data_IF_532205185799
#
_entry.id   IF_532205185799
#
_cell.length_a   1.000
_cell.length_b   1.000
_cell.length_c   1.000
_cell.angle_alpha   90.00
_cell.angle_beta   90.00
_cell.angle_gamma   90.00
#
_symmetry.space_group_name_H-M   'P 1'
#
loop_
_entity.id
_entity.type
_entity.pdbx_description
1 polymer ?
#
# COMPACT_ATOMS: atom_id res chain seq x y z
N UNK A 1 18.20 20.64 20.18
CA UNK A 1 18.62 19.88 21.09
C UNK A 1 20.01 20.04 22.32
N UNK A 2 20.26 20.04 23.09
CA UNK A 2 20.88 20.21 23.52
C UNK A 2 21.34 17.93 24.22
N UNK A 3 22.60 17.87 24.73
CA UNK A 3 22.46 15.75 24.77
C UNK A 3 21.57 15.96 25.91
N UNK A 4 21.44 16.58 26.78
CA UNK A 4 20.11 16.60 28.29
C UNK A 4 18.69 16.02 27.40
N UNK A 5 18.59 17.15 26.60
CA UNK A 5 17.41 17.24 26.75
C UNK A 5 16.74 15.72 25.51
N UNK A 6 18.38 15.68 24.71
CA UNK A 6 17.98 14.33 24.35
C UNK A 6 17.62 13.17 24.35
N UNK A 7 18.83 13.06 25.85
CA UNK A 7 18.20 12.15 26.85
C UNK A 7 17.04 11.53 27.38
N UNK A 8 16.65 13.00 27.57
CA UNK A 8 15.40 12.83 28.36
C UNK A 8 13.96 12.78 27.32
N UNK A 9 14.30 13.18 25.99
CA UNK A 9 13.05 12.86 25.26
C UNK A 9 13.28 11.68 24.66
N UNK A 10 14.29 10.77 24.69
CA UNK A 10 14.30 9.47 24.84
C UNK A 10 13.82 8.41 26.24
N UNK A 11 13.91 9.19 26.97
CA UNK A 11 13.59 8.34 28.10
C UNK A 11 11.54 8.70 28.06
N UNK A 12 11.11 9.69 27.25
CA UNK A 12 10.00 9.59 27.56
C UNK A 12 9.48 8.58 26.17
N UNK A 13 10.13 8.60 25.40
CA UNK A 13 9.93 7.45 24.38
C UNK A 13 9.50 6.14 24.92
N UNK A 14 10.87 6.03 25.52
CA UNK A 14 10.94 4.69 26.19
C UNK A 14 9.48 4.26 27.30
N UNK A 15 9.04 5.31 28.56
CA UNK A 15 7.95 5.08 28.91
C UNK A 15 6.92 5.53 27.71
N UNK A 16 6.58 5.58 26.95
CA UNK A 16 5.43 5.35 25.67
C UNK A 16 5.55 4.54 25.37
N UNK A 17 6.77 3.62 25.03
CA UNK A 17 7.10 2.32 24.43
C UNK A 17 6.79 1.25 25.94
N UNK A 18 6.52 1.37 26.85
CA UNK A 18 6.50 0.44 28.46
C UNK A 18 5.06 0.68 28.21
N UNK A 19 4.31 1.25 27.91
CA UNK A 19 2.83 1.74 27.98
C UNK A 19 2.27 1.29 26.81
N UNK A 20 2.44 0.78 25.57
CA UNK A 20 2.04 0.17 24.60
C UNK A 20 2.27 -0.57 24.75
N UNK A 21 3.30 -1.53 24.79
CA UNK A 21 3.56 -3.11 25.40
C UNK A 21 2.58 -3.56 26.38
N UNK A 22 2.97 -2.81 27.63
CA UNK A 22 1.50 -3.14 28.93
C UNK A 22 0.20 -3.28 28.40
N UNK A 23 -0.05 -2.20 27.46
CA UNK A 23 -1.66 -2.05 26.90
C UNK A 23 -2.13 -3.12 25.41
N UNK A 24 -0.60 -3.64 24.98
CA UNK A 24 -0.83 -4.73 23.99
C UNK A 24 -0.82 -6.26 24.91
N UNK A 25 -0.06 -6.69 26.37
CA UNK A 25 -0.59 -7.72 27.04
C UNK A 25 -1.26 -8.18 27.07
N UNK A 26 -1.85 -6.64 28.27
CA UNK A 26 -3.62 -7.02 28.38
C UNK A 26 -4.62 -7.20 27.38
N UNK A 27 -4.08 -6.41 26.08
CA UNK A 27 -5.89 -6.73 25.31
C UNK A 27 -5.25 -8.21 24.38
N UNK A 28 -4.41 -8.48 24.39
CA UNK A 28 -3.70 -10.33 24.24
C UNK A 28 -3.84 -11.65 25.30
N UNK A 29 -4.19 -10.82 26.49
CA UNK A 29 -4.87 -11.71 27.46
C UNK A 29 -6.40 -12.05 27.78
N UNK A 30 -6.74 -10.78 26.75
CA UNK A 30 -8.85 -10.65 26.72
C UNK A 30 -8.73 -11.42 25.47
N UNK A 31 -7.87 -11.50 24.76
CA UNK A 31 -8.49 -12.66 23.12
C UNK A 31 -7.97 -13.87 22.88
N UNK A 32 -9.06 -14.83 23.37
CA UNK A 32 -8.20 -16.24 22.90
C UNK A 32 -7.76 -16.71 21.99
N UNK A 33 -8.64 -15.74 20.78
CA UNK A 33 -7.97 -15.80 19.12
C UNK A 33 -6.45 -15.45 18.77
N UNK A 34 -5.91 -16.31 18.56
CA UNK A 34 -4.14 -16.09 18.07
C UNK A 34 -4.49 -14.54 16.72
N UNK A 35 -4.33 -13.57 17.60
CA UNK A 35 -4.40 -12.44 15.95
C UNK A 35 -3.03 -11.92 16.34
N UNK A 36 -2.17 -12.41 15.21
CA UNK A 36 -0.73 -12.79 15.25
C UNK A 36 -0.39 -11.18 15.18
N UNK A 37 -0.51 -10.77 14.01
CA UNK A 37 -0.07 -9.30 14.39
C UNK A 37 -0.28 -8.55 15.42
N UNK A 38 -0.89 -8.33 16.35
CA UNK A 38 -1.07 -7.86 17.87
C UNK A 38 -0.08 -8.16 18.29
N UNK A 39 0.49 -9.89 18.60
CA UNK A 39 1.92 -10.16 18.95
C UNK A 39 3.15 -9.68 18.40
N UNK A 40 3.08 -10.07 17.14
CA UNK A 40 4.12 -9.10 16.63
C UNK A 40 4.00 -7.57 16.66
N UNK A 41 3.14 -6.46 16.57
CA UNK A 41 3.25 -5.20 17.31
C UNK A 41 3.75 -4.77 18.25
N UNK A 42 3.56 -6.11 19.39
CA UNK A 42 3.93 -5.83 20.91
C UNK A 42 5.23 -6.07 21.04
N UNK A 43 5.67 -7.06 20.25
CA UNK A 43 6.52 -7.84 20.07
C UNK A 43 7.81 -6.81 19.41
N UNK A 44 7.39 -6.12 18.15
CA UNK A 44 8.37 -5.22 17.93
C UNK A 44 8.40 -3.89 18.57
N UNK A 45 7.59 -3.64 19.32
CA UNK A 45 7.64 -2.34 20.24
C UNK A 45 8.58 -2.64 21.32
N UNK A 46 8.58 -3.72 21.63
CA UNK A 46 9.25 -4.03 23.16
C UNK A 46 11.23 -4.25 22.55
N UNK A 47 10.86 -5.03 21.54
CA UNK A 47 12.84 -4.65 20.17
C UNK A 47 13.01 -3.45 20.21
N UNK A 48 11.72 -2.11 19.79
CA UNK A 48 12.44 -0.92 20.13
C UNK A 48 12.69 0.40 21.01
N UNK A 49 11.77 -0.82 22.33
CA UNK A 49 12.42 -0.06 23.65
C UNK A 49 13.63 -0.53 23.75
N UNK A 50 14.11 -1.73 23.39
CA UNK A 50 15.67 -2.59 23.42
C UNK A 50 16.41 -1.74 23.07
N UNK A 51 16.49 -1.01 22.00
CA UNK A 51 17.06 -0.51 21.24
C UNK A 51 17.33 1.23 21.48
N UNK A 52 16.33 1.91 21.79
CA UNK A 52 15.87 2.90 23.03
C UNK A 52 17.02 2.67 24.06
N UNK A 53 16.74 1.76 24.66
CA UNK A 53 17.34 1.23 26.03
C UNK A 53 18.94 1.81 25.73
N UNK A 54 19.55 1.28 24.41
CA UNK A 54 21.12 0.95 23.86
C UNK A 54 20.99 1.82 23.70
N UNK A 55 20.24 3.16 23.31
CA UNK A 55 20.55 4.27 22.53
C UNK A 55 20.71 5.73 24.07
N UNK A 56 20.48 5.53 24.50
CA UNK A 56 19.92 5.93 25.86
C UNK A 56 21.48 6.32 26.90
N UNK A 57 21.82 4.67 26.48
CA UNK A 57 22.71 4.13 27.67
C UNK A 57 24.16 4.86 26.75
N UNK A 58 23.99 4.53 25.35
CA UNK A 58 25.24 5.12 24.56
C UNK A 58 25.23 6.91 25.10
N UNK A 59 24.21 7.76 24.69
CA UNK A 59 24.21 9.18 25.50
C UNK A 59 24.61 9.73 26.72
N UNK A 60 24.24 8.65 27.60
CA UNK A 60 25.05 8.92 28.84
C UNK A 60 26.37 8.44 29.07
N UNK A 61 27.04 7.89 28.03
CA UNK A 61 28.72 7.64 28.31
C UNK A 61 29.28 8.37 27.52
N UNK A 62 28.51 8.81 26.47
CA UNK A 62 29.62 9.18 25.18
C UNK A 62 30.10 11.09 25.38
N UNK A 63 30.83 11.46 24.95
CA UNK A 63 31.02 13.05 25.21
C UNK A 63 30.05 13.87 23.67
N UNK A 64 29.40 14.77 23.76
CA UNK A 64 29.00 15.53 22.90
C UNK A 64 29.89 15.91 21.40
N UNK A 65 29.93 15.02 20.15
CA UNK A 65 30.58 15.06 19.45
C UNK A 65 30.15 14.75 17.97
N UNK A 66 28.71 13.99 17.86
CA UNK A 66 28.72 13.12 16.99
C UNK A 66 27.73 12.52 16.23
N UNK A 67 26.32 13.41 16.79
CA UNK A 67 24.86 13.11 15.94
C UNK A 67 24.20 14.63 15.27
N UNK A 68 24.05 14.39 14.35
CA UNK A 68 23.09 15.94 13.80
C UNK A 68 22.03 15.34 14.27
N UNK A 69 21.90 16.27 15.45
CA UNK A 69 20.97 16.66 16.08
C UNK A 69 19.35 17.16 16.17
N UNK A 70 19.37 17.98 15.02
CA UNK A 70 18.36 18.41 14.07
C UNK A 70 17.43 16.79 13.40
N UNK A 71 18.36 16.14 12.51
CA UNK A 71 17.54 14.94 11.95
C UNK A 71 17.15 13.72 13.31
N UNK A 72 17.90 13.81 14.23
CA UNK A 72 17.46 12.65 15.52
C UNK A 72 16.18 13.80 16.34
N UNK A 73 16.65 15.00 16.70
CA UNK A 73 15.09 15.60 17.05
C UNK A 73 14.12 15.23 16.45
N UNK A 74 13.59 15.29 14.94
CA UNK A 74 12.56 14.79 14.07
C UNK A 74 12.39 13.66 14.38
N UNK A 75 13.01 12.42 14.01
CA UNK A 75 13.01 10.92 14.32
C UNK A 75 12.35 11.11 16.09
N UNK A 76 13.05 11.38 16.86
CA UNK A 76 12.37 11.21 18.10
C UNK A 76 10.94 11.51 17.64
N UNK A 77 10.74 13.17 17.42
CA UNK A 77 9.26 13.23 17.56
C UNK A 77 8.30 12.16 16.63
N UNK A 78 8.99 12.30 15.54
CA UNK A 78 7.63 11.18 14.51
C UNK A 78 7.64 9.64 15.47
N UNK A 79 8.97 8.70 15.78
CA UNK A 79 8.74 8.24 17.04
C UNK A 79 7.49 8.47 17.73
N UNK A 80 7.68 9.48 18.34
CA UNK A 80 6.98 9.69 19.58
C UNK A 80 5.00 9.65 19.29
N UNK A 81 4.47 10.40 17.73
CA UNK A 81 3.75 10.42 17.04
C UNK A 81 2.93 8.86 17.33
N UNK A 82 3.90 8.11 16.79
CA UNK A 82 3.63 6.22 16.40
C UNK A 82 3.42 5.75 17.17
N UNK A 83 3.87 5.91 18.31
CA UNK A 83 3.67 5.05 19.66
C UNK A 83 2.52 5.83 20.12
N UNK A 84 2.02 6.96 20.26
CA UNK A 84 0.94 7.55 20.45
C UNK A 84 -0.27 7.04 19.79
N UNK A 85 -0.08 6.66 18.35
CA UNK A 85 -1.24 6.10 17.63
C UNK A 85 -1.08 4.71 17.77
N UNK A 86 -0.21 4.27 18.11
CA UNK A 86 -0.33 2.55 18.44
C UNK A 86 -1.14 2.73 19.65
N UNK A 87 -0.49 2.92 20.54
CA UNK A 87 -1.79 3.24 22.41
C UNK A 87 -2.94 3.68 22.22
N UNK A 88 -3.34 4.51 21.07
CA UNK A 88 -4.50 4.36 20.82
C UNK A 88 -5.21 3.46 20.14
N UNK A 89 -5.10 3.38 19.27
CA UNK A 89 -5.57 1.54 18.66
C UNK A 89 -5.60 0.56 19.50
N UNK A 90 -4.69 -0.15 20.22
CA UNK A 90 -4.76 -0.51 20.98
C UNK A 90 -5.78 -0.75 22.37
N UNK A 91 -6.13 0.47 22.85
CA UNK A 91 -7.07 1.31 23.19
C UNK A 91 -8.25 0.90 22.77
N UNK A 92 -8.76 1.66 21.77
CA UNK A 92 -9.77 1.27 21.03
C UNK A 92 -9.74 -0.22 21.20
N UNK A 93 -9.01 -1.05 20.54
CA UNK A 93 -9.47 -2.42 20.51
C UNK A 93 -9.32 -2.55 21.85
N UNK A 94 -9.20 -2.51 22.89
CA UNK A 94 -9.70 -2.95 24.42
C UNK A 94 -10.89 -2.66 25.17
N UNK A 95 -11.32 -1.71 24.41
CA UNK A 95 -12.66 -1.16 24.85
C UNK A 95 -13.67 -2.07 23.95
N UNK A 96 -13.97 -2.39 22.55
CA UNK A 96 -15.09 -2.92 21.74
C UNK A 96 -15.39 -4.01 22.03
N UNK A 97 -16.26 -4.48 22.41
CA UNK A 97 -16.62 -5.85 22.57
C UNK A 97 -17.69 -6.70 21.21
N UNK A 98 -17.27 -5.72 20.10
CA UNK A 98 -17.34 -6.67 18.94
C UNK A 98 -15.95 -7.03 18.16
N UNK A 99 -15.16 -7.31 18.76
CA UNK A 99 -13.59 -7.73 18.48
C UNK A 99 -14.14 -8.48 17.32
N UNK A 100 -14.47 -9.89 17.68
CA UNK A 100 -14.36 -11.35 16.51
C UNK A 100 -14.83 -10.85 15.18
N UNK A 101 -16.17 -9.93 15.69
CA UNK A 101 -16.25 -9.57 13.69
C UNK A 101 -15.64 -8.36 12.96
N UNK A 102 -15.00 -8.04 13.64
CA UNK A 102 -14.58 -6.86 12.61
C UNK A 102 -12.91 -6.79 12.48
N UNK A 103 -12.46 -8.47 13.41
CA UNK A 103 -11.23 -8.94 12.38
C UNK A 103 -11.17 -9.72 11.46
N UNK A 104 -12.72 -10.36 11.66
CA UNK A 104 -12.95 -10.96 9.72
C UNK A 104 -13.16 -9.67 8.80
N UNK A 105 -13.26 -8.59 9.01
CA UNK A 105 -13.74 -7.41 7.61
C UNK A 105 -12.56 -6.49 7.57
N UNK A 106 -11.62 -7.50 7.26
CA UNK A 106 -9.98 -6.43 6.66
C UNK A 106 -10.17 -5.30 6.63
N UNK A 107 -10.41 -4.30 7.48
CA UNK A 107 -10.32 -3.06 7.72
C UNK A 107 -9.21 -2.33 8.24
N UNK A 108 -8.71 -3.30 9.56
CA UNK A 108 -7.87 -3.03 10.47
C UNK A 108 -6.54 -3.81 10.39
N UNK A 109 -6.52 -4.85 9.54
CA UNK A 109 -5.39 -5.30 9.64
C UNK A 109 -4.22 -4.16 8.75
N UNK A 110 -4.75 -3.47 8.09
CA UNK A 110 -4.13 -2.46 7.39
C UNK A 110 -3.06 -1.66 7.98
N UNK A 111 -3.40 -0.94 9.11
CA UNK A 111 -3.15 0.20 9.97
C UNK A 111 -2.36 -0.52 11.14
N UNK A 112 -2.39 -1.84 11.42
CA UNK A 112 -1.32 -2.17 12.77
C UNK A 112 -0.10 -2.63 11.53
N UNK A 113 -0.33 -3.16 10.21
CA UNK A 113 0.58 -3.74 9.44
C UNK A 113 1.68 -1.92 8.97
N UNK A 114 0.84 -1.48 8.97
CA UNK A 114 1.57 0.48 8.51
C UNK A 114 2.31 0.51 10.05
N UNK A 115 1.64 0.48 10.91
CA UNK A 115 2.34 0.78 12.29
C UNK A 115 3.83 -0.09 12.79
N UNK A 116 4.10 -1.31 12.24
CA UNK A 116 4.66 -2.27 12.34
C UNK A 116 5.96 -1.42 11.37
N UNK A 117 5.60 -1.46 10.45
CA UNK A 117 6.55 -0.93 9.52
C UNK A 117 7.45 0.21 9.60
N UNK A 118 6.54 0.96 10.42
CA UNK A 118 7.26 2.60 10.75
C UNK A 118 8.37 2.26 12.28
N UNK A 119 7.47 1.15 13.16
CA UNK A 119 8.55 1.23 14.21
C UNK A 119 9.93 0.20 13.45
N UNK A 120 9.82 -0.89 12.66
CA UNK A 120 10.94 -1.41 12.00
C UNK A 120 12.00 -0.32 11.23
N UNK A 121 11.48 0.58 10.61
CA UNK A 121 12.14 1.88 9.98
C UNK A 121 12.98 2.44 11.02
N UNK A 122 12.05 3.05 12.18
CA UNK A 122 12.81 3.56 13.37
C UNK A 122 14.04 3.13 14.18
N UNK A 123 13.61 1.50 14.35
CA UNK A 123 14.89 0.53 14.66
C UNK A 123 15.78 0.73 14.14
N UNK A 124 15.99 0.27 12.70
CA UNK A 124 16.89 0.36 11.72
C UNK A 124 18.06 1.83 11.69
N UNK A 125 16.96 2.97 11.60
CA UNK A 125 17.35 4.21 12.00
C UNK A 125 18.48 4.39 13.25
N UNK A 126 17.57 3.67 14.56
CA UNK A 126 18.68 4.32 15.88
C UNK A 126 19.91 2.86 15.92
N UNK A 127 19.56 1.79 15.05
CA UNK A 127 20.62 0.92 15.52
C UNK A 127 21.75 1.46 14.36
N UNK A 128 21.46 2.23 13.01
CA UNK A 128 22.48 2.91 12.46
C UNK A 128 23.28 3.83 12.77
N UNK A 129 22.53 4.82 13.60
CA UNK A 129 23.10 6.26 14.41
C UNK A 129 24.08 5.91 15.24
N UNK A 130 23.73 4.59 15.68
CA UNK A 130 24.80 4.64 16.98
C UNK A 130 26.28 3.26 16.50
N UNK A 131 25.87 2.37 15.26
CA UNK A 131 26.51 1.63 15.18
C UNK A 131 27.23 2.20 14.05
N UNK A 132 27.41 2.94 13.17
CA UNK A 132 27.99 3.75 12.37
C UNK A 132 28.95 4.95 12.53
N UNK A 133 29.98 5.35 12.51
CA UNK A 133 30.95 6.30 12.45
C UNK A 133 31.05 7.11 11.20
N UNK A 134 30.13 7.12 10.23
CA UNK A 134 30.09 7.23 9.43
C UNK A 134 28.85 8.32 8.78
N UNK A 135 28.65 9.67 9.13
CA UNK A 135 27.58 10.49 9.33
C UNK A 135 27.02 11.32 8.27
N UNK A 136 27.26 10.64 6.58
CA UNK A 136 26.90 11.11 5.76
C UNK A 136 26.11 10.38 5.33
N UNK A 137 26.34 8.93 4.54
CA UNK A 137 25.32 8.26 4.11
C UNK A 137 24.43 7.54 4.73
N UNK A 138 24.27 7.93 5.83
CA UNK A 138 22.85 7.82 6.94
C UNK A 138 21.88 8.63 6.35
N UNK A 139 22.06 10.19 6.75
CA UNK A 139 21.29 10.98 5.93
C UNK A 139 20.73 10.98 4.85
N UNK A 140 22.05 10.73 3.68
CA UNK A 140 21.35 10.55 2.17
C UNK A 140 20.42 9.16 1.77
N UNK A 141 20.79 8.27 2.59
CA UNK A 141 19.75 6.77 2.66
C UNK A 141 18.68 7.38 2.94
N UNK A 142 18.45 7.98 4.42
CA UNK A 142 17.12 8.31 4.90
C UNK A 142 16.14 9.27 4.59
N UNK A 143 16.93 10.33 3.95
CA UNK A 143 16.38 11.55 2.69
C UNK A 143 16.01 10.71 2.32
N UNK A 144 16.38 9.43 1.31
CA UNK A 144 15.55 8.28 0.20
C UNK A 144 14.86 7.96 0.69
N UNK A 145 14.87 7.13 1.65
CA UNK A 145 13.82 5.37 1.92
C UNK A 145 12.23 6.96 2.42
N UNK A 146 12.81 7.79 3.01
CA UNK A 146 11.25 8.40 3.20
C UNK A 146 10.44 9.35 1.96
N UNK A 147 11.59 10.02 1.40
CA UNK A 147 11.06 10.00 0.31
C UNK A 147 10.20 8.77 0.16
N UNK A 148 11.03 7.93 -0.64
CA UNK A 148 10.50 6.82 -1.21
C UNK A 148 8.95 6.10 -0.70
N UNK A 149 8.79 6.17 0.69
CA UNK A 149 7.42 6.09 1.53
C UNK A 149 6.58 6.65 0.92
N UNK A 150 6.88 8.54 1.74
CA UNK A 150 5.54 9.21 1.06
C UNK A 150 5.45 9.26 0.59
N UNK A 151 6.04 9.30 -1.01
CA UNK A 151 5.68 8.95 -2.77
C UNK A 151 4.84 7.85 -2.44
N UNK A 152 5.29 6.56 -2.48
CA UNK A 152 4.39 5.62 -2.49
C UNK A 152 3.11 5.49 -1.69
N UNK A 153 3.37 6.45 -0.45
CA UNK A 153 1.83 6.56 0.39
C UNK A 153 0.83 7.37 -0.72
N UNK A 154 1.52 8.80 -1.36
CA UNK A 154 0.59 9.91 -1.81
C UNK A 154 0.18 8.97 -3.06
N UNK A 155 0.59 7.90 -3.92
CA UNK A 155 0.35 7.51 -5.05
C UNK A 155 -0.44 6.39 -4.58
N UNK A 156 -0.79 5.64 -3.62
CA UNK A 156 -1.69 5.06 -3.05
C UNK A 156 -2.65 5.49 -2.88
N UNK A 157 -2.97 6.78 -1.87
CA UNK A 157 -3.48 7.94 -2.10
C UNK A 157 -4.66 8.37 -3.53
N UNK A 158 -3.51 8.75 -4.15
CA UNK A 158 -4.05 9.01 -5.64
C UNK A 158 -5.13 8.11 -6.70
N UNK A 159 -4.33 7.00 -6.72
CA UNK A 159 -5.42 5.74 -7.52
C UNK A 159 -6.26 5.55 -6.35
N UNK A 160 -6.53 5.46 -5.10
CA UNK A 160 -7.46 5.24 -4.54
C UNK A 160 -8.93 6.20 -4.88
N UNK A 161 -8.33 7.85 -5.19
CA UNK A 161 -9.53 8.90 -5.45
C UNK A 161 -9.58 8.55 -6.68
N UNK A 162 -9.06 7.79 -7.87
CA UNK A 162 -9.45 7.27 -8.90
C UNK A 162 -10.71 6.63 -9.41
N UNK A 163 -10.50 5.43 -8.27
CA UNK A 163 -12.12 4.68 -7.95
C UNK A 163 -11.23 3.47 -7.27
N UNK A 164 -12.22 2.54 -7.06
CA UNK A 164 -11.97 0.61 -6.48
C UNK A 164 -11.41 0.23 -7.45
N UNK A 165 -10.30 -0.55 -7.46
CA UNK A 165 -9.74 -1.46 -8.43
C UNK A 165 -10.59 -2.76 -8.58
N UNK A 166 -11.03 -3.27 -9.64
CA UNK A 166 -11.85 -4.66 -9.18
C UNK A 166 -10.60 -5.87 -9.14
N UNK A 167 -9.66 -5.84 -8.72
CA UNK A 167 -8.39 -6.71 -8.89
C UNK A 167 -8.93 -8.02 -7.91
N UNK A 168 -9.83 -7.66 -6.46
CA UNK A 168 -9.96 -8.78 -5.88
C UNK A 168 -11.30 -9.59 -6.22
N UNK A 169 -11.95 -8.76 -7.27
CA UNK A 169 -12.84 -9.70 -7.73
C UNK A 169 -12.48 -10.59 -8.98
N UNK A 170 -11.80 -10.06 -9.68
CA UNK A 170 -10.47 -10.92 -10.77
C UNK A 170 -10.66 -12.74 -10.33
N UNK A 171 -9.58 -12.05 -8.66
CA UNK A 171 -9.19 -13.42 -7.92
C UNK A 171 -9.89 -14.52 -7.55
N UNK A 172 -11.27 -13.59 -7.03
CA UNK A 172 -12.83 -14.56 -6.64
C UNK A 172 -13.10 -15.53 -7.77
N UNK A 173 -13.13 -15.02 -9.09
CA UNK A 173 -13.27 -15.60 -10.20
C UNK A 173 -12.46 -16.70 -10.53
N UNK A 174 -11.53 -16.57 -10.58
CA UNK A 174 -9.88 -17.02 -10.28
C UNK A 174 -10.13 -18.59 -9.75
N UNK A 175 -10.12 -18.27 -8.43
CA UNK A 175 -10.64 -19.03 -6.92
C UNK A 175 -12.05 -20.36 -7.64
N UNK A 176 -13.39 -19.55 -8.02
CA UNK A 176 -14.33 -20.40 -7.86
C UNK A 176 -14.17 -21.47 -9.58
N UNK A 177 -13.18 -21.23 -10.09
CA UNK A 177 -13.06 -21.81 -11.46
C UNK A 177 -12.18 -23.74 -11.55
N UNK A 178 -12.53 -24.41 -12.11
CA UNK A 178 -12.15 -25.67 -12.15
C UNK A 178 -10.82 -25.16 -13.20
N UNK A 179 -9.54 -25.33 -13.19
CA UNK A 179 -8.71 -24.98 -14.01
C UNK A 179 -8.79 -25.64 -15.27
N UNK A 180 -9.25 -26.40 -16.03
CA UNK A 180 -9.75 -27.00 -17.44
C UNK A 180 -10.92 -26.32 -18.00
N UNK A 181 -11.81 -25.29 -17.36
CA UNK A 181 -13.20 -24.88 -17.45
C UNK A 181 -12.37 -23.44 -18.39
N UNK A 182 -13.31 -22.81 -19.23
CA UNK A 182 -12.95 -22.13 -20.15
C UNK A 182 -11.39 -22.29 -21.55
N UNK A 183 -10.65 -23.51 -21.56
CA UNK A 183 -9.43 -23.95 -22.03
C UNK A 183 -9.93 -23.70 -23.69
N UNK A 184 -10.75 -23.98 -23.79
CA UNK A 184 -11.41 -23.74 -25.14
C UNK A 184 -11.20 -22.68 -26.31
N UNK A 185 -11.26 -21.44 -25.14
CA UNK A 185 -11.07 -20.17 -26.26
C UNK A 185 -9.72 -19.76 -26.68
N UNK A 186 -8.63 -20.08 -26.20
CA UNK A 186 -7.71 -20.58 -25.92
C UNK A 186 -6.73 -20.84 -27.30
N UNK A 187 -7.82 -21.79 -27.78
CA UNK A 187 -7.54 -22.41 -29.40
C UNK A 187 -8.32 -21.98 -29.97
N UNK A 188 -8.93 -20.97 -30.18
CA UNK A 188 -10.37 -19.98 -31.07
C UNK A 188 -9.43 -18.85 -31.74
N UNK A 189 -9.16 -19.28 -33.38
CA UNK A 189 -8.73 -18.60 -34.03
C UNK A 189 -8.96 -16.67 -34.00
N UNK A 190 -10.46 -16.68 -33.21
CA UNK A 190 -10.47 -15.02 -33.04
C UNK A 190 -9.95 -14.62 -31.57
N UNK A 191 -10.04 -15.17 -30.96
CA UNK A 191 -8.65 -15.22 -29.82
C UNK A 191 -7.13 -14.90 -29.94
N UNK A 192 -6.77 -15.40 -30.80
CA UNK A 192 -5.37 -15.53 -31.68
C UNK A 192 -5.23 -14.72 -32.37
N UNK A 193 -6.02 -13.90 -33.54
CA UNK A 193 -6.42 -12.72 -34.06
C UNK A 193 -6.41 -11.60 -33.12
N UNK A 194 -7.63 -11.73 -32.24
CA UNK A 194 -7.95 -10.41 -31.72
C UNK A 194 -6.69 -9.95 -30.59
N UNK A 195 -5.40 -11.21 -29.90
CA UNK A 195 -4.23 -11.03 -29.25
C UNK A 195 -3.37 -10.66 -30.08
N UNK A 196 -3.37 -10.94 -31.11
CA UNK A 196 -2.35 -10.51 -32.53
C UNK A 196 -1.70 -9.33 -33.49
N UNK A 197 -3.23 -8.62 -32.85
CA UNK A 197 -3.64 -7.56 -33.67
C UNK A 197 -2.80 -5.96 -32.95
N UNK A 198 -1.78 -5.70 -34.15
CA UNK A 198 -1.07 -4.17 -34.10
C UNK A 198 -2.01 -2.96 -33.12
N UNK A 199 -3.12 -3.04 -34.41
CA UNK A 199 -4.61 -1.76 -33.77
C UNK A 199 -5.63 -2.19 -32.61
N UNK A 200 -6.14 -0.98 -32.19
CA UNK A 200 -7.87 -1.33 -31.33
C UNK A 200 -8.18 -3.03 -32.30
N UNK A 201 -8.70 -3.75 -31.14
CA UNK A 201 -9.21 -4.48 -31.73
C UNK A 201 -10.31 -4.77 -30.56
N UNK A 202 -10.92 -5.91 -31.04
CA UNK A 202 -12.19 -5.90 -29.85
C UNK A 202 -12.94 -7.47 -29.68
N UNK A 203 -12.68 -8.20 -29.25
CA UNK A 203 -13.21 -9.93 -28.96
C UNK A 203 -14.60 -9.66 -28.14
N UNK A 204 -15.71 -10.27 -29.10
CA UNK A 204 -17.02 -10.16 -28.29
C UNK A 204 -17.81 -11.36 -27.76
N UNK A 205 -17.38 -11.62 -26.47
CA UNK A 205 -18.22 -13.17 -26.21
C UNK A 205 -19.50 -12.73 -26.04
N UNK A 206 -20.56 -13.91 -26.93
CA UNK A 206 -21.90 -13.42 -26.46
C UNK A 206 -22.31 -14.72 -26.10
N UNK A 207 -23.57 -15.28 -25.05
CA UNK A 207 -23.64 -16.29 -24.66
C UNK A 207 -24.73 -16.16 -23.36
N UNK A 208 -25.68 -16.69 -23.16
CA UNK A 208 -27.03 -16.66 -22.20
C UNK A 208 -26.44 -16.29 -20.58
N UNK A 209 -27.20 -15.77 -20.13
CA UNK A 209 -27.12 -15.79 -18.48
C UNK A 209 -26.56 -16.89 -18.38
N UNK A 210 -25.45 -16.56 -17.07
CA UNK A 210 -24.68 -18.39 -16.93
C UNK A 210 -24.33 -19.08 -17.63
N UNK A 211 -23.90 -18.91 -18.75
CA UNK A 211 -22.60 -19.33 -19.74
C UNK A 211 -21.33 -19.20 -19.07
N UNK A 212 -20.84 -18.58 -17.88
CA UNK A 212 -19.66 -19.06 -17.74
C UNK A 212 -19.20 -17.22 -18.41
N UNK A 213 -19.51 -16.68 -19.35
CA UNK A 213 -18.38 -15.71 -19.58
C UNK A 213 -17.20 -14.82 -18.81
N UNK A 214 -18.03 -14.57 -17.65
CA UNK A 214 -16.98 -14.37 -16.60
C UNK A 214 -15.85 -14.92 -15.92
N UNK A 215 -16.11 -16.12 -16.52
CA UNK A 215 -15.10 -17.47 -15.90
C UNK A 215 -13.77 -17.34 -16.96
N UNK A 216 -14.80 -17.44 -18.13
CA UNK A 216 -14.03 -17.09 -19.50
C UNK A 216 -13.19 -16.42 -19.56
N UNK A 217 -13.24 -15.02 -19.25
CA UNK A 217 -12.75 -13.68 -19.42
C UNK A 217 -11.59 -13.41 -18.53
N UNK A 218 -12.11 -14.48 -17.14
CA UNK A 218 -11.34 -14.47 -15.87
C UNK A 218 -9.86 -15.36 -16.43
N UNK A 219 -10.01 -16.25 -17.30
CA UNK A 219 -8.92 -17.30 -17.92
C UNK A 219 -7.76 -16.73 -19.13
N UNK A 220 -8.66 -15.81 -19.88
CA UNK A 220 -8.02 -15.15 -20.71
C UNK A 220 -6.88 -13.35 -19.99
N UNK A 221 -7.86 -13.06 -19.13
CA UNK A 221 -6.65 -12.06 -18.34
C UNK A 221 -5.76 -12.53 -18.07
N UNK A 222 -6.05 -13.88 -16.75
CA UNK A 222 -4.62 -14.53 -16.11
C UNK A 222 -3.36 -14.90 -17.13
N UNK A 223 -4.12 -15.69 -18.17
CA UNK A 223 -3.20 -15.94 -19.10
C UNK A 223 -1.90 -14.77 -19.86
N UNK A 224 -2.84 -14.00 -20.25
CA UNK A 224 -1.98 -12.77 -20.45
C UNK A 224 -1.30 -11.95 -19.29
N UNK A 225 -1.64 -12.08 -18.46
CA UNK A 225 -0.64 -11.98 -17.19
C UNK A 225 0.39 -12.79 -16.99
N UNK A 226 0.43 -14.25 -16.85
CA UNK A 226 0.98 -15.03 -17.01
C UNK A 226 2.12 -15.13 -18.09
N UNK A 227 1.69 -15.62 -19.22
CA UNK A 227 2.27 -15.47 -20.39
C UNK A 227 2.65 -14.88 -21.51
N UNK A 228 2.11 -13.34 -21.50
CA UNK A 228 2.26 -12.84 -22.48
C UNK A 228 2.12 -10.86 -22.10
N UNK A 229 2.27 -10.46 -20.63
CA UNK A 229 2.86 -9.34 -20.58
C UNK A 229 4.28 -9.33 -20.20
N UNK A 230 5.05 -8.51 -20.92
CA UNK A 230 6.38 -7.81 -20.66
C UNK A 230 6.11 -6.66 -19.39
N UNK A 231 7.07 -6.51 -18.52
CA UNK A 231 6.68 -5.84 -17.48
C UNK A 231 7.31 -4.72 -18.23
N UNK A 232 6.60 -3.64 -17.98
CA UNK A 232 7.71 -2.13 -18.26
C UNK A 232 7.34 -1.87 -19.68
N UNK A 233 7.07 -2.82 -20.43
CA UNK A 233 6.79 -2.60 -21.83
C UNK A 233 5.08 -2.98 -21.99
N UNK A 234 4.49 -3.17 -21.77
CA UNK A 234 3.12 -4.22 -22.10
C UNK A 234 2.28 -3.69 -21.03
N UNK A 235 1.32 -2.88 -20.48
CA UNK A 235 0.00 -3.33 -19.33
C UNK A 235 -1.30 -4.08 -19.95
N UNK A 236 -1.85 -4.18 -19.00
CA UNK A 236 -3.10 -5.07 -18.82
C UNK A 236 -3.94 -4.43 -18.55
N UNK A 237 -5.12 -3.65 -18.43
CA UNK A 237 -6.43 -3.48 -17.39
C UNK A 237 -7.45 -4.08 -17.51
N UNK A 238 -8.77 -4.24 -16.23
CA UNK A 238 -9.59 -5.05 -16.68
C UNK A 238 -10.61 -4.13 -15.86
N UNK A 239 -11.87 -4.38 -16.11
CA UNK A 239 -12.74 -3.96 -15.12
C UNK A 239 -14.13 -4.30 -15.55
N UNK A 240 -14.46 -4.94 -13.90
CA UNK A 240 -15.92 -6.06 -14.04
C UNK A 240 -17.12 -4.84 -13.61
N UNK A 241 -17.78 -5.27 -14.59
CA UNK A 241 -19.08 -4.13 -14.56
C UNK A 241 -20.29 -4.96 -13.70
N UNK A 242 -21.04 -5.08 -12.79
CA UNK A 242 -21.66 -5.61 -11.53
C UNK A 242 -23.19 -5.04 -11.90
N UNK A 243 -23.99 -5.57 -12.09
CA UNK A 243 -25.48 -4.98 -11.97
C UNK A 243 -25.69 -4.69 -10.26
N UNK A 244 -24.64 -5.93 -9.44
CA UNK A 244 -24.78 -5.29 -7.74
C UNK A 244 -24.03 -4.85 -7.17
N UNK A 245 -23.36 -4.12 -8.02
CA UNK A 245 -22.42 -2.78 -7.66
C UNK A 245 -22.66 -1.93 -8.31
N UNK A 246 -23.84 -0.75 -8.36
CA UNK A 246 -24.10 0.58 -9.09
C UNK A 246 -22.67 1.04 -9.37
N UNK A 247 -21.83 1.48 -8.33
CA UNK A 247 -20.47 1.74 -8.54
C UNK A 247 -19.47 1.53 -9.76
N UNK A 248 -19.76 0.46 -9.91
CA UNK A 248 -18.76 -0.60 -10.67
C UNK A 248 -19.50 -0.19 -12.98
N UNK A 249 -20.51 0.09 -12.34
CA UNK A 249 -21.67 0.99 -13.74
C UNK A 249 -21.04 2.05 -13.98
N UNK A 250 -20.51 2.84 -13.39
CA UNK A 250 -19.97 4.28 -13.25
C UNK A 250 -18.86 4.40 -14.39
N UNK A 251 -19.48 5.14 -15.37
CA UNK A 251 -17.99 5.64 -16.55
C UNK A 251 -16.36 6.04 -15.57
N UNK A 252 -16.97 7.04 -14.35
CA UNK A 252 -16.24 7.36 -13.64
C UNK A 252 -14.94 6.33 -13.06
N UNK A 253 -15.85 5.24 -12.62
CA UNK A 253 -14.92 3.73 -11.97
C UNK A 253 -14.13 2.92 -12.96
N UNK A 254 -15.01 3.10 -13.87
CA UNK A 254 -14.82 2.16 -14.99
C UNK A 254 -13.03 3.03 -15.29
N UNK A 255 -13.33 4.09 -15.75
CA UNK A 255 -11.86 5.02 -15.99
C UNK A 255 -10.60 4.84 -15.27
N UNK A 256 -11.06 4.93 -13.95
CA UNK A 256 -10.25 5.40 -12.63
C UNK A 256 -9.86 4.16 -12.31
N UNK A 257 -10.25 2.73 -12.59
CA UNK A 257 -9.77 1.89 -12.20
C UNK A 257 -8.45 0.96 -12.93
N UNK A 258 -8.85 1.32 -14.11
CA UNK A 258 -8.11 0.88 -15.65
C UNK A 258 -7.07 2.13 -15.23
N UNK A 259 -6.71 3.14 -14.93
CA UNK A 259 -5.92 4.05 -15.28
C UNK A 259 -4.78 3.69 -13.42
N UNK A 260 -5.82 3.40 -12.58
CA UNK A 260 -5.37 3.03 -11.25
C UNK A 260 -4.15 1.47 -11.85
N UNK A 261 -4.73 0.70 -12.71
CA UNK A 261 -3.96 -0.53 -13.10
C UNK A 261 -2.32 -0.16 -13.65
N UNK A 262 -2.85 0.62 -14.38
CA UNK A 262 -1.71 1.21 -15.55
C UNK A 262 -0.87 1.71 -14.78
N UNK A 263 -0.82 2.80 -13.66
CA UNK A 263 0.15 2.99 -12.82
C UNK A 263 0.88 2.53 -11.71
N UNK A 264 0.19 1.02 -11.78
CA UNK A 264 0.53 -0.11 -11.10
C UNK A 264 1.95 -0.97 -12.01
N UNK A 265 1.38 -1.21 -12.97
CA UNK A 265 2.31 -1.56 -14.00
C UNK A 265 3.14 -0.56 -14.52
N UNK A 266 3.61 0.21 -14.30
CA UNK A 266 4.21 1.17 -15.28
C UNK A 266 6.16 0.89 -14.64
N UNK A 267 6.81 1.02 -15.28
CA UNK A 267 8.51 0.64 -14.57
C UNK A 267 8.97 2.29 -13.86
N UNK A 268 8.03 2.83 -14.53
CA UNK A 268 8.28 4.45 -13.83
C UNK A 268 7.61 5.05 -13.69
N UNK A 269 6.50 4.86 -12.16
CA UNK A 269 4.83 5.59 -11.60
C UNK A 269 5.47 6.85 -11.59
N UNK A 270 6.87 7.46 -11.22
CA UNK A 270 7.05 8.74 -11.27
C UNK A 270 6.82 9.67 -12.41
N UNK A 271 7.21 9.07 -13.45
CA UNK A 271 6.67 9.91 -15.12
C UNK A 271 4.68 9.98 -14.73
N UNK A 272 4.05 8.74 -14.78
CA UNK A 272 2.86 8.68 -14.66
C UNK A 272 1.89 9.36 -13.68
N UNK A 273 2.78 10.20 -12.31
CA UNK A 273 2.57 10.64 -11.28
C UNK A 273 2.30 12.15 -11.56
N UNK A 274 3.51 12.92 -12.49
CA UNK A 274 3.18 14.19 -12.67
C UNK A 274 1.57 14.69 -13.50
N UNK A 275 1.22 13.92 -14.61
CA UNK A 275 -0.33 14.34 -15.09
C UNK A 275 -1.30 14.18 -14.21
N UNK A 276 -0.41 13.08 -13.34
CA UNK A 276 -2.00 12.74 -11.95
C UNK A 276 -2.56 13.51 -11.04
N UNK A 277 -1.04 14.23 -10.73
CA UNK A 277 -0.66 15.23 -9.67
C UNK A 277 -1.44 16.43 -9.97
N UNK A 278 -1.33 16.40 -11.20
CA UNK A 278 -1.65 17.83 -11.70
C UNK A 278 -3.43 17.53 -11.23
N UNK A 279 -4.16 16.61 -12.00
CA UNK A 279 -5.35 16.58 -12.03
C UNK A 279 -5.93 16.70 -11.12
N UNK A 280 -5.07 15.89 -9.81
CA UNK A 280 -5.52 15.53 -8.32
C UNK A 280 -5.43 16.96 -7.79
N UNK A 281 -4.06 17.84 -8.01
CA UNK A 281 -4.67 19.32 -6.68
C UNK A 281 -5.60 20.18 -7.68
N UNK A 282 -6.25 19.97 -9.29
CA UNK A 282 -7.18 20.68 -9.61
C UNK A 282 -8.60 20.57 -8.69
N UNK A 283 -8.48 18.92 -8.37
CA UNK A 283 -9.91 18.77 -7.89
C UNK A 283 -10.15 18.57 -6.33
N UNK A 284 -9.02 17.75 -5.56
CA UNK A 284 -9.26 17.33 -4.81
C UNK A 284 -9.45 18.75 -3.39
N UNK A 285 -9.12 19.46 -3.71
CA UNK A 285 -9.24 20.77 -2.78
C UNK A 285 -10.52 21.08 -3.07
N UNK A 286 -11.35 20.76 -4.17
CA UNK A 286 -13.21 21.30 -3.34
C UNK A 286 -14.02 19.72 -3.33
N UNK A 287 -12.95 18.35 -2.55
CA UNK A 287 -13.94 17.29 -2.72
C UNK A 287 -14.38 16.39 -4.21
N UNK A 288 -13.76 17.02 -4.89
CA UNK A 288 -14.51 17.37 -6.25
C UNK A 288 -14.08 15.65 -6.99
N UNK A 289 -14.74 14.89 -7.71
CA UNK A 289 -14.59 13.50 -8.85
C UNK A 289 -14.20 14.60 -9.86
N UNK A 290 -12.87 14.34 -10.53
CA UNK A 290 -12.45 14.52 -12.31
C UNK A 290 -13.71 14.47 -12.87
N UNK A 291 -14.12 15.36 -14.30
CA UNK A 291 -14.49 15.33 -15.23
C UNK A 291 -14.44 14.16 -16.37
N UNK A 292 -15.41 13.36 -16.73
CA UNK A 292 -15.34 11.98 -17.42
C UNK A 292 -14.14 12.47 -18.77
N UNK A 293 -14.17 13.84 -19.33
CA UNK A 293 -13.36 14.48 -20.28
C UNK A 293 -12.09 14.43 -19.81
N UNK A 294 -11.78 15.11 -18.61
CA UNK A 294 -10.53 14.90 -17.81
C UNK A 294 -9.83 13.18 -17.39
N UNK A 295 -10.51 12.95 -17.19
CA UNK A 295 -10.18 11.18 -16.74
C UNK A 295 -9.87 10.08 -18.19
N UNK A 296 -10.23 11.18 -19.72
CA UNK A 296 -10.33 10.13 -20.44
C UNK A 296 -8.72 10.85 -21.06
N UNK A 297 -8.95 12.65 -21.11
CA UNK A 297 -7.06 13.19 -21.63
C UNK A 297 -6.43 12.34 -20.92
N UNK A 298 -6.59 12.27 -19.36
CA UNK A 298 -5.58 11.37 -18.56
C UNK A 298 -4.87 9.96 -19.35
N UNK A 299 -6.22 9.50 -19.58
CA UNK A 299 -5.71 7.73 -19.80
C UNK A 299 -5.36 7.60 -21.37
N UNK A 300 -6.01 8.62 -22.46
CA UNK A 300 -4.80 9.14 -23.63
C UNK A 300 -3.82 8.92 -23.23
N UNK A 301 -3.38 10.19 -22.36
CA UNK A 301 -1.86 10.52 -21.85
C UNK A 301 -0.76 9.71 -21.84
N UNK A 302 -1.20 8.80 -20.21
CA UNK A 302 -0.81 7.89 -20.06
C UNK A 302 -0.82 6.73 -20.68
N UNK A 303 -1.22 6.74 -22.00
CA UNK A 303 -1.38 5.29 -22.65
C UNK A 303 -0.23 4.86 -23.62
N UNK A 304 0.31 6.38 -23.59
CA UNK A 304 1.71 6.89 -24.46
C UNK A 304 2.78 5.98 -23.58
N UNK A 305 2.77 5.74 -22.45
CA UNK A 305 4.37 5.21 -21.99
C UNK A 305 4.25 3.92 -22.19
N UNK A 306 3.32 2.82 -22.66
CA UNK A 306 3.37 1.85 -22.81
C UNK A 306 3.15 0.94 -24.08
N UNK A 307 3.87 0.75 -24.93
CA UNK A 307 4.48 0.22 -25.92
C UNK A 307 2.55 -1.13 -26.71
N UNK A 308 2.35 -1.30 -25.45
CA UNK A 308 1.04 -2.23 -25.78
C UNK A 308 -0.22 -2.18 -24.42
N UNK A 309 -1.25 -2.00 -24.99
CA UNK A 309 -2.19 -1.94 -23.40
C UNK A 309 -3.26 -3.14 -23.98
N UNK A 310 -3.36 -4.30 -23.03
CA UNK A 310 -4.67 -5.13 -22.89
C UNK A 310 -5.60 -4.43 -22.29
N UNK A 311 -6.90 -4.20 -23.32
CA UNK A 311 -7.97 -3.36 -22.09
C UNK A 311 -9.40 -4.46 -22.17
#
# INVERSE_FOLDING_TARGET
MDPLSLAASIAGLLSLAGAVISAGYKLSAKLDSDTDDTKTLVTETANFSGILLGVKSHLDSSRPGLIDLEALANIIRDSELTLKEIDQLLRKLSTSNRLAMLFKAGGREEQAVKLIRWIEQYKLFFILCFQFDHRKVLKDLLASWWIVDRASEHQEKVIRWLGTTTEAEHDDLCQQRDEASAEWILNREEFGAWLSSPASSFLWLNGTQGSGKSVIVSKIIRVIQETILEPGISALAYHYCRFSNSSSLSPYSLVGSIIGQLLKQSSDPSILMGPLNKLYDKYHKRSAHPSFEDLQNLFVELSQYFGRIFK
#
